data_IF_707514653711
#
_entry.id   IF_707514653711
#
_cell.length_a   1.000
_cell.length_b   1.000
_cell.length_c   1.000
_cell.angle_alpha   90.00
_cell.angle_beta   90.00
_cell.angle_gamma   90.00
#
_symmetry.space_group_name_H-M   'P 1'
#
loop_
_entity.id
_entity.type
_entity.pdbx_description
1 polymer ?
#
# COMPACT_ATOMS: atom_id res chain seq x y z
N UNK A 1 10.77 7.48 10.60
CA UNK A 1 10.97 6.61 11.40
C UNK A 1 11.60 6.79 12.25
N UNK A 2 12.73 7.17 12.82
CA UNK A 2 13.58 7.67 13.86
C UNK A 2 12.89 8.55 14.53
N UNK A 3 12.32 9.83 13.74
CA UNK A 3 11.50 11.29 14.36
C UNK A 3 10.10 10.16 15.37
N UNK A 4 9.56 9.00 14.79
CA UNK A 4 8.44 8.25 15.29
C UNK A 4 8.88 7.49 16.52
N UNK A 5 9.93 7.07 17.17
CA UNK A 5 10.29 6.61 18.24
C UNK A 5 10.56 5.08 18.24
N UNK A 6 10.41 4.99 16.85
CA UNK A 6 10.52 3.55 16.52
C UNK A 6 12.11 2.82 16.29
N UNK A 7 11.98 2.05 17.93
CA UNK A 7 13.38 1.69 18.16
C UNK A 7 14.30 0.76 17.32
N UNK A 8 13.78 0.32 16.63
CA UNK A 8 14.72 -0.48 15.50
C UNK A 8 14.60 -0.02 13.85
N UNK A 9 14.38 1.05 13.98
CA UNK A 9 14.22 2.25 12.95
C UNK A 9 15.26 1.69 11.94
N UNK A 10 16.64 1.67 12.62
CA UNK A 10 17.99 1.42 11.97
C UNK A 10 17.92 -0.26 10.71
N UNK A 11 17.36 -0.89 11.42
CA UNK A 11 17.15 -2.07 10.99
C UNK A 11 16.14 -2.27 10.47
N UNK A 12 15.20 -1.75 10.14
CA UNK A 12 13.71 -1.42 9.44
C UNK A 12 14.42 -1.01 7.99
N UNK A 13 14.96 0.30 8.00
CA UNK A 13 15.56 0.94 7.35
C UNK A 13 16.63 -0.20 6.17
N UNK A 14 17.31 -0.62 7.25
CA UNK A 14 18.24 -1.56 6.39
C UNK A 14 17.77 -2.67 5.45
N UNK A 15 16.63 -3.18 5.85
CA UNK A 15 15.44 -4.25 5.38
C UNK A 15 15.07 -3.68 4.19
N UNK A 16 14.41 -2.37 3.78
CA UNK A 16 14.15 -2.03 3.19
C UNK A 16 15.19 -1.69 1.91
N UNK A 17 16.16 -0.95 2.58
CA UNK A 17 17.18 -0.88 1.44
C UNK A 17 17.91 -2.07 0.79
N UNK A 18 18.07 -2.93 1.48
CA UNK A 18 18.49 -4.57 1.10
C UNK A 18 17.26 -4.97 -0.06
N UNK A 19 16.99 -5.01 0.38
CA UNK A 19 15.34 -5.45 -0.42
C UNK A 19 15.09 -4.62 -1.76
N UNK A 20 15.15 -3.50 -1.91
CA UNK A 20 15.43 -1.90 -3.13
C UNK A 20 16.84 -2.86 -3.78
N UNK A 21 17.49 -3.29 -3.48
CA UNK A 21 18.68 -3.22 -3.79
C UNK A 21 18.62 -4.99 -4.52
N UNK A 22 18.46 -5.39 -3.55
CA UNK A 22 18.44 -7.21 -3.95
C UNK A 22 17.36 -7.76 -5.05
N UNK A 23 15.72 -7.55 -4.75
CA UNK A 23 14.75 -7.64 -5.49
C UNK A 23 15.12 -7.96 -7.02
N UNK A 24 14.21 -8.83 -7.36
CA UNK A 24 14.22 -9.81 -8.62
C UNK A 24 13.22 -8.35 -9.44
N UNK A 25 13.73 -8.02 -10.84
CA UNK A 25 12.64 -7.08 -11.74
C UNK A 25 12.26 -7.72 -12.74
N UNK A 26 11.32 -8.90 -12.42
CA UNK A 26 10.62 -9.33 -13.82
C UNK A 26 9.48 -9.66 -14.24
N UNK A 27 8.71 -7.94 -14.08
CA UNK A 27 7.76 -7.37 -14.38
C UNK A 27 7.97 -6.01 -14.99
N UNK A 28 7.31 -5.76 -15.98
CA UNK A 28 6.82 -4.02 -15.92
C UNK A 28 5.86 -3.44 -15.58
N UNK A 29 6.95 -2.13 -14.44
CA UNK A 29 5.69 -2.00 -13.53
C UNK A 29 5.76 -0.27 -13.72
N UNK A 30 4.27 0.56 -13.37
CA UNK A 30 4.54 2.44 -13.84
C UNK A 30 5.50 2.36 -12.46
N UNK A 31 5.85 1.79 -11.11
CA UNK A 31 6.94 2.43 -10.70
C UNK A 31 7.05 3.30 -9.69
N UNK A 32 5.60 4.57 -9.92
CA UNK A 32 4.98 5.78 -8.60
C UNK A 32 3.71 5.79 -8.59
N UNK A 33 3.17 4.26 -8.09
CA UNK A 33 1.59 4.40 -8.51
C UNK A 33 0.61 4.67 -6.98
N UNK A 34 -0.12 5.91 -7.05
CA UNK A 34 -0.61 6.48 -6.14
C UNK A 34 -2.02 7.09 -6.69
N UNK A 35 -2.58 7.82 -5.59
CA UNK A 35 -3.71 8.44 -6.23
C UNK A 35 -3.94 9.69 -7.24
N UNK A 36 -2.57 9.91 -7.28
CA UNK A 36 -2.05 11.29 -7.98
C UNK A 36 -1.74 10.85 -9.28
N UNK A 37 -1.55 9.79 -9.61
CA UNK A 37 -1.54 8.82 -10.90
C UNK A 37 -2.78 8.58 -11.70
N UNK A 38 -3.76 8.25 -11.13
CA UNK A 38 -5.09 7.70 -11.17
C UNK A 38 -5.87 8.95 -12.24
N UNK A 39 -6.40 8.93 -13.23
CA UNK A 39 -7.38 9.58 -13.71
C UNK A 39 -8.86 8.75 -13.43
N UNK A 40 -9.52 9.45 -13.64
CA UNK A 40 -10.75 8.96 -13.24
C UNK A 40 -11.43 9.61 -14.13
N UNK A 41 -12.25 9.09 -15.37
CA UNK A 41 -13.00 9.81 -16.28
C UNK A 41 -15.18 9.41 -15.78
N UNK A 42 -15.04 10.74 -15.59
CA UNK A 42 -16.76 11.07 -14.84
C UNK A 42 -17.44 11.10 -15.70
N UNK A 43 -17.16 11.27 -17.43
CA UNK A 43 -17.89 11.65 -18.54
C UNK A 43 -19.18 11.19 -18.45
N UNK A 44 -19.47 10.23 -17.83
CA UNK A 44 -20.41 8.91 -18.13
C UNK A 44 -21.06 9.09 -16.46
N UNK A 45 -20.90 9.59 -15.64
CA UNK A 45 -21.44 9.80 -14.49
C UNK A 45 -22.96 11.17 -14.46
N UNK A 46 -22.72 11.93 -15.49
CA UNK A 46 -23.80 12.85 -16.20
C UNK A 46 -24.76 12.45 -16.75
N UNK A 47 -24.68 11.54 -17.43
CA UNK A 47 -25.13 10.79 -18.32
C UNK A 47 -25.79 9.39 -17.91
N UNK A 48 -25.79 9.42 -16.75
CA UNK A 48 -26.65 7.76 -15.94
C UNK A 48 -27.82 8.36 -15.63
N UNK A 49 -28.32 9.85 -15.56
CA UNK A 49 -30.23 9.39 -15.22
C UNK A 49 -31.02 8.25 -16.06
N UNK A 50 -30.56 7.26 -16.13
CA UNK A 50 -31.70 6.19 -17.23
C UNK A 50 -31.04 5.41 -17.18
N UNK A 51 -29.96 4.66 -17.34
CA UNK A 51 -28.92 3.33 -17.39
C UNK A 51 -28.46 2.90 -16.94
N UNK A 52 -28.80 1.59 -17.07
CA UNK A 52 -28.16 0.54 -15.84
C UNK A 52 -26.50 0.21 -15.87
N UNK A 53 -26.10 0.33 -17.16
CA UNK A 53 -24.63 -0.04 -17.22
C UNK A 53 -23.55 1.66 -17.59
N UNK A 54 -23.20 1.73 -16.23
CA UNK A 54 -22.27 3.13 -15.95
C UNK A 54 -20.65 2.32 -15.72
N UNK A 55 -20.23 2.37 -16.85
CA UNK A 55 -18.91 2.05 -17.04
C UNK A 55 -18.08 3.58 -16.64
N UNK A 56 -17.10 3.36 -15.09
CA UNK A 56 -16.37 4.36 -15.29
C UNK A 56 -14.96 3.47 -16.04
N UNK A 57 -14.56 4.73 -16.66
CA UNK A 57 -12.94 4.28 -17.08
C UNK A 57 -11.90 5.07 -16.03
N UNK A 58 -10.74 4.49 -16.04
CA UNK A 58 -9.62 4.41 -14.91
C UNK A 58 -8.71 4.37 -15.73
N UNK A 59 -7.85 5.61 -15.80
CA UNK A 59 -6.55 5.68 -16.73
C UNK A 59 -5.25 5.90 -15.56
N UNK A 60 -4.13 5.21 -16.17
CA UNK A 60 -2.78 5.62 -15.05
C UNK A 60 -2.61 6.66 -16.09
N UNK A 61 -1.50 7.99 -15.48
CA UNK A 61 -1.08 8.85 -15.93
C UNK A 61 0.86 8.72 -15.15
N UNK A 62 1.39 9.42 -15.94
CA UNK A 62 2.93 9.96 -15.55
C UNK A 62 3.66 8.37 -15.06
N UNK A 63 3.99 8.31 -16.25
CA UNK A 63 4.89 6.85 -16.63
C UNK A 63 6.14 7.25 -16.07
N UNK A 64 6.90 8.32 -16.26
CA UNK A 64 8.41 8.62 -15.74
C UNK A 64 9.15 7.67 -14.96
N UNK A 65 8.51 6.77 -14.06
CA UNK A 65 9.14 5.74 -13.35
C UNK A 65 9.03 4.75 -13.99
N UNK A 66 8.26 4.38 -15.27
CA UNK A 66 8.19 3.09 -15.76
C UNK A 66 9.20 1.92 -16.25
N UNK A 67 8.91 0.98 -15.59
CA UNK A 67 10.34 0.06 -16.16
C UNK A 67 10.44 -1.64 -15.59
N UNK A 68 11.10 -2.27 -15.49
CA UNK A 68 11.30 -3.27 -14.92
C UNK A 68 11.61 -3.35 -13.40
N UNK A 69 10.87 -4.25 -12.40
CA UNK A 69 10.22 -4.15 -11.29
C UNK A 69 9.86 -5.54 -11.02
N UNK A 70 9.46 -5.04 -9.59
CA UNK A 70 9.27 -6.62 -8.37
C UNK A 70 7.59 -6.52 -8.65
N UNK A 71 7.38 -8.24 -9.08
CA UNK A 71 6.14 -8.48 -8.88
C UNK A 71 4.81 -7.83 -8.29
N UNK A 72 5.40 -7.49 -6.70
CA UNK A 72 4.88 -6.67 -5.77
C UNK A 72 4.77 -5.05 -5.75
N UNK A 73 5.47 -4.61 -6.63
CA UNK A 73 5.60 -3.21 -6.78
C UNK A 73 4.53 -2.54 -6.61
N UNK A 74 4.16 -2.22 -7.76
CA UNK A 74 2.84 -1.28 -7.72
C UNK A 74 1.69 -1.71 -7.12
N UNK A 75 1.50 -2.56 -6.80
CA UNK A 75 0.05 -3.76 -6.09
C UNK A 75 0.58 -2.95 -4.25
N UNK A 76 1.46 -3.32 -4.09
CA UNK A 76 2.11 -2.89 -2.69
C UNK A 76 1.84 -1.46 -2.53
N UNK A 77 2.79 -0.45 -3.35
CA UNK A 77 2.79 0.88 -3.13
C UNK A 77 0.95 1.15 -3.32
N UNK A 78 -0.10 0.79 -4.51
CA UNK A 78 -1.24 1.73 -4.52
C UNK A 78 -2.18 0.80 -3.42
N UNK A 79 -1.65 -0.16 -3.08
CA UNK A 79 -2.48 -0.64 -1.52
C UNK A 79 -1.92 -0.15 -0.37
N UNK A 80 -0.57 0.19 -0.06
CA UNK A 80 -0.52 1.23 0.80
C UNK A 80 -1.42 2.69 0.51
N UNK A 81 -1.43 3.64 0.25
CA UNK A 81 -2.19 4.83 -0.07
C UNK A 81 -3.41 4.30 0.17
N UNK A 82 -4.34 2.63 -0.27
CA UNK A 82 -5.40 2.74 0.09
C UNK A 82 -5.58 2.45 1.97
N UNK A 83 -4.60 2.08 2.11
CA UNK A 83 -4.63 1.84 3.76
C UNK A 83 -4.05 3.15 4.52
N UNK A 84 -3.56 3.77 3.67
CA UNK A 84 -3.18 4.97 4.33
C UNK A 84 -4.22 5.94 4.48
N UNK A 85 -5.58 5.58 3.50
CA UNK A 85 -6.24 6.39 3.84
C UNK A 85 -7.53 5.49 4.47
N UNK A 86 -7.38 4.13 5.27
CA UNK A 86 -8.34 3.88 6.34
C UNK A 86 -8.35 4.06 7.39
N UNK A 87 -6.61 4.40 8.00
CA UNK A 87 -6.53 4.45 8.97
C UNK A 87 -6.55 6.55 9.24
N UNK A 88 -6.44 7.11 8.10
CA UNK A 88 -5.97 8.55 7.97
C UNK A 88 -7.29 9.02 8.97
N UNK A 89 -6.88 10.01 10.01
CA UNK A 89 -7.79 10.97 11.04
C UNK A 89 -8.46 11.76 10.17
N UNK A 90 -8.25 11.99 8.88
CA UNK A 90 -9.02 12.79 7.92
C UNK A 90 -10.56 12.22 7.02
N UNK A 91 -10.55 11.04 7.18
CA UNK A 91 -11.45 10.17 6.51
C UNK A 91 -12.55 9.69 7.50
N UNK A 92 -13.85 10.15 7.26
CA UNK A 92 -15.24 9.83 7.50
C UNK A 92 -15.75 8.42 7.78
N UNK A 93 -15.95 7.90 8.73
CA UNK A 93 -16.96 6.75 8.58
C UNK A 93 -17.30 5.90 7.00
N UNK A 94 -18.26 7.17 6.68
CA UNK A 94 -18.84 6.60 5.00
C UNK A 94 -17.12 6.42 4.31
N UNK A 95 -16.39 6.97 4.00
CA UNK A 95 -15.14 7.14 3.17
C UNK A 95 -14.75 5.91 3.85
N UNK A 96 -14.63 5.66 4.83
CA UNK A 96 -14.17 4.21 4.88
C UNK A 96 -14.77 2.94 4.79
N UNK A 97 -16.22 3.29 4.48
CA UNK A 97 -16.91 1.89 3.60
C UNK A 97 -16.46 1.66 2.26
N UNK A 98 -16.22 2.95 1.69
CA UNK A 98 -15.54 2.97 0.33
C UNK A 98 -14.11 2.49 0.17
N UNK A 99 -13.11 3.06 0.66
CA UNK A 99 -11.90 2.65 0.70
C UNK A 99 -11.85 0.54 1.08
N UNK A 100 -12.52 0.56 2.06
CA UNK A 100 -12.48 -0.98 2.34
C UNK A 100 -13.27 -1.83 1.18
N UNK A 101 -14.15 -1.49 0.50
CA UNK A 101 -14.74 -1.82 -0.39
C UNK A 101 -13.77 -1.64 -1.80
N UNK A 102 -13.29 -1.20 -2.48
CA UNK A 102 -11.95 -0.38 -3.25
C UNK A 102 -10.67 -1.48 -2.88
N UNK A 103 -10.24 -1.30 -1.33
CA UNK A 103 -9.26 -2.65 -0.93
C UNK A 103 -9.66 -4.06 -1.47
N UNK A 104 -10.84 -4.48 -0.79
CA UNK A 104 -11.27 -6.25 -1.17
C UNK A 104 -10.85 -6.17 -2.97
N UNK A 105 -12.14 -5.32 -3.29
CA UNK A 105 -11.88 -5.54 -5.21
C UNK A 105 -10.41 -5.21 -5.88
N UNK A 106 -9.73 -4.37 -5.38
CA UNK A 106 -8.43 -4.44 -5.81
C UNK A 106 -7.44 -5.56 -5.35
N UNK A 107 -7.51 -6.45 -4.62
CA UNK A 107 -6.65 -7.38 -4.10
C UNK A 107 -7.44 -8.80 -4.55
N UNK A 108 -8.43 -8.48 -4.42
CA UNK A 108 -9.43 -9.78 -4.70
C UNK A 108 -9.09 -10.03 -6.52
N UNK A 109 -9.58 -8.72 -7.14
CA UNK A 109 -9.02 -8.86 -8.68
C UNK A 109 -7.67 -8.84 -9.58
N UNK A 110 -6.53 -8.25 -8.17
CA UNK A 110 -5.53 -8.28 -8.75
C UNK A 110 -5.29 -9.84 -8.39
N UNK A 111 -5.36 -10.89 -7.35
CA UNK A 111 -4.38 -11.74 -6.86
C UNK A 111 -5.74 -13.23 -7.81
N UNK A 112 -6.47 -12.92 -8.02
CA UNK A 112 -7.42 -13.62 -8.88
C UNK A 112 -6.90 -13.68 -10.35
N UNK A 113 -6.43 -12.81 -11.09
CA UNK A 113 -5.61 -12.79 -12.33
C UNK A 113 -4.52 -13.22 -12.21
N UNK A 114 -3.81 -13.66 -10.98
CA UNK A 114 -2.62 -14.88 -11.43
C UNK A 114 -2.92 -16.17 -11.37
N UNK A 115 -1.81 -16.60 -12.12
CA UNK A 115 -1.63 -17.75 -12.88
C UNK A 115 -1.38 -18.98 -12.23
N UNK A 116 -0.43 -18.13 -11.10
CA UNK A 116 0.18 -19.22 -9.95
C UNK A 116 -0.22 -18.45 -8.36
N UNK A 117 -0.49 -19.19 -7.49
CA UNK A 117 -0.08 -18.53 -6.41
C UNK A 117 1.16 -18.09 -5.84
N UNK A 118 1.33 -16.85 -5.15
CA UNK A 118 2.38 -16.34 -4.74
C UNK A 118 3.04 -17.32 -3.61
N UNK A 119 4.22 -17.11 -3.99
CA UNK A 119 5.44 -17.59 -3.32
C UNK A 119 5.84 -16.76 -2.40
N UNK A 120 6.62 -17.44 -1.24
CA UNK A 120 7.06 -16.30 -0.16
C UNK A 120 8.44 -15.07 -0.28
N UNK A 121 8.80 -15.19 -1.75
CA UNK A 121 9.51 -13.86 -2.08
C UNK A 121 8.84 -12.87 -2.36
N UNK A 122 7.53 -13.35 -3.71
CA UNK A 122 6.09 -11.96 -3.37
C UNK A 122 5.75 -11.78 -1.93
N UNK A 123 5.16 -12.61 -1.19
CA UNK A 123 4.29 -12.31 -0.03
C UNK A 123 5.82 -11.41 0.97
N UNK A 124 6.52 -11.43 0.95
CA UNK A 124 7.94 -10.55 1.46
C UNK A 124 8.51 -9.77 0.91
N UNK A 125 8.35 -9.24 -0.33
CA UNK A 125 8.24 -8.30 -1.32
C UNK A 125 7.20 -7.25 -0.76
N UNK A 126 5.88 -7.74 -1.27
CA UNK A 126 5.08 -7.23 -0.82
C UNK A 126 4.51 -6.55 0.47
N UNK A 127 4.80 -7.06 1.46
CA UNK A 127 4.94 -6.58 2.95
C UNK A 127 6.23 -5.53 3.07
N UNK A 128 7.78 -5.81 2.59
CA UNK A 128 8.85 -5.01 2.92
C UNK A 128 8.51 -3.52 1.89
N UNK A 129 7.57 -3.54 0.51
CA UNK A 129 7.51 -2.35 -0.23
C UNK A 129 5.96 -1.57 0.37
N UNK A 130 5.12 -2.40 1.05
CA UNK A 130 3.84 -2.09 1.51
C UNK A 130 4.68 -0.94 2.95
N UNK A 131 5.02 -1.47 3.74
CA UNK A 131 5.76 -1.11 5.06
C UNK A 131 6.59 -0.05 4.66
N UNK A 132 7.53 -0.10 3.37
CA UNK A 132 8.19 0.86 3.68
C UNK A 132 7.46 2.43 2.89
N UNK A 133 6.82 2.36 2.14
CA UNK A 133 5.69 3.13 1.24
C UNK A 133 4.55 3.83 2.23
N UNK A 134 4.73 3.14 3.51
CA UNK A 134 3.95 3.97 4.23
C UNK A 134 4.70 4.54 4.86
N UNK A 135 5.91 4.19 5.09
CA UNK A 135 6.72 4.95 6.37
C UNK A 135 7.12 6.28 5.56
N UNK A 136 7.56 6.22 4.36
CA UNK A 136 7.73 7.02 2.61
C UNK A 136 6.61 8.21 2.93
N UNK A 137 5.43 7.52 2.28
CA UNK A 137 4.55 8.56 2.50
C UNK A 137 4.00 9.42 3.45
N UNK A 138 3.77 8.38 4.40
CA UNK A 138 3.36 9.44 6.04
C UNK A 138 4.53 10.51 6.40
N UNK A 139 5.61 10.20 6.21
CA UNK A 139 6.84 10.74 6.49
C UNK A 139 7.16 12.23 5.67
N UNK A 140 6.88 12.08 4.34
CA UNK A 140 7.18 13.05 3.58
C UNK A 140 6.36 14.12 3.38
N UNK A 141 7.05 15.06 4.02
CA UNK A 141 6.90 16.59 4.57
C UNK A 141 5.75 17.50 3.44
N UNK A 142 5.68 17.21 2.29
CA UNK A 142 4.92 17.56 1.02
C UNK A 142 3.60 16.83 0.89
N UNK A 143 3.74 15.71 1.52
CA UNK A 143 2.67 14.93 1.65
C UNK A 143 1.79 14.81 2.97
N UNK A 144 2.21 15.14 4.04
CA UNK A 144 1.42 15.23 5.58
C UNK A 144 0.11 15.89 5.09
N UNK A 145 -0.39 16.92 4.38
CA UNK A 145 -0.92 17.48 4.65
C UNK A 145 -2.95 16.58 3.91
N UNK A 146 -2.23 15.11 3.14
CA UNK A 146 -2.78 14.15 2.71
C UNK A 146 -3.37 13.24 3.78
N UNK A 147 -3.17 13.18 5.05
CA UNK A 147 -2.61 12.53 6.34
C UNK A 147 -3.34 13.45 7.34
N UNK A 148 -3.01 14.25 7.85
CA UNK A 148 -3.28 15.09 9.01
C UNK A 148 -3.71 16.28 8.51
N UNK A 149 -4.80 17.00 9.43
CA UNK A 149 -4.76 18.88 9.19
C UNK A 149 -4.40 19.36 10.38
N UNK A 150 -3.19 18.77 11.02
CA UNK A 150 -2.23 19.76 12.43
C UNK A 150 -1.20 20.31 11.15
N UNK A 151 -1.40 21.37 11.94
CA UNK A 151 -0.48 22.61 11.53
C UNK A 151 1.35 22.70 11.67
N UNK A 152 1.44 21.19 12.28
CA UNK A 152 2.83 21.24 12.55
C UNK A 152 3.57 20.29 11.69
N UNK A 153 4.98 21.42 11.18
CA UNK A 153 5.67 20.87 9.99
C UNK A 153 6.73 19.71 10.74
N UNK A 154 6.44 18.81 10.14
CA UNK A 154 7.21 17.46 10.10
C UNK A 154 6.27 15.86 10.78
N UNK A 155 7.00 15.17 11.02
CA UNK A 155 6.72 13.79 11.76
C UNK A 155 6.07 14.06 13.45
N UNK A 156 5.62 15.02 13.61
CA UNK A 156 5.61 15.64 14.75
C UNK A 156 4.39 15.36 15.51
N UNK A 157 3.52 15.41 14.92
CA UNK A 157 1.96 14.72 15.25
C UNK A 157 1.70 13.48 15.52
N UNK A 158 1.17 13.23 16.55
CA UNK A 158 1.08 11.77 16.83
C UNK A 158 0.09 10.99 15.68
N UNK A 159 -0.61 11.62 14.90
CA UNK A 159 -1.28 10.75 13.53
C UNK A 159 -0.48 10.58 12.56
N UNK A 160 0.83 11.30 12.00
CA UNK A 160 1.54 10.75 11.45
C UNK A 160 2.84 9.73 11.88
N UNK A 161 3.03 9.81 13.71
CA UNK A 161 3.72 8.70 14.03
C UNK A 161 3.10 7.37 13.65
N UNK A 162 1.55 7.48 14.16
CA UNK A 162 0.90 6.22 13.78
C UNK A 162 0.84 5.02 12.51
N UNK A 163 0.71 6.44 11.47
CA UNK A 163 1.30 5.79 10.49
C UNK A 163 2.30 4.82 10.31
N UNK A 164 3.54 5.87 10.12
CA UNK A 164 4.97 5.80 10.26
C UNK A 164 4.80 4.33 11.33
N UNK A 165 4.33 4.41 12.38
CA UNK A 165 4.75 2.92 13.40
C UNK A 165 4.07 1.94 12.52
N UNK A 166 2.60 2.37 11.37
CA UNK A 166 1.82 0.85 11.18
C UNK A 166 2.82 0.46 9.71
N UNK A 167 3.63 0.77 9.07
CA UNK A 167 4.03 0.86 8.07
C UNK A 167 5.82 0.28 8.84
N UNK A 168 6.47 0.24 9.82
CA UNK A 168 7.31 -0.71 10.68
C UNK A 168 6.42 -1.65 10.88
N UNK A 169 5.26 -2.09 11.16
CA UNK A 169 4.83 -3.03 11.55
C UNK A 169 4.64 -3.80 10.63
N UNK A 170 5.02 -3.30 9.56
CA UNK A 170 4.55 -4.42 8.24
C UNK A 170 6.27 -5.04 7.74
N UNK A 171 7.44 -3.94 7.73
CA UNK A 171 8.45 -4.40 7.84
C UNK A 171 8.94 -5.02 8.96
N UNK A 172 8.87 -4.91 9.69
CA UNK A 172 8.72 -6.28 11.22
C UNK A 172 8.10 -7.73 10.86
N UNK A 173 7.15 -7.82 10.28
CA UNK A 173 6.35 -8.80 9.90
C UNK A 173 7.05 -9.61 9.05
N UNK A 174 7.93 -8.81 8.07
CA UNK A 174 8.46 -9.28 6.76
C UNK A 174 10.21 -9.98 7.01
N UNK A 175 10.35 -9.17 8.63
CA UNK A 175 11.67 -9.77 8.41
C UNK A 175 11.69 -11.21 9.76
N UNK A 176 10.90 -11.59 10.15
CA UNK A 176 10.06 -12.63 11.03
C UNK A 176 9.26 -13.80 10.09
N UNK A 177 9.11 -13.46 8.76
CA UNK A 177 8.47 -14.34 7.72
C UNK A 177 9.54 -15.20 7.44
N UNK A 178 10.32 -16.23 7.79
CA UNK A 178 10.88 -17.48 7.08
C UNK A 178 10.43 -18.44 6.13
N UNK A 179 9.39 -18.82 6.27
CA UNK A 179 8.29 -19.55 4.98
C UNK A 179 6.97 -19.04 5.24
N UNK A 180 6.37 -19.69 4.74
CA UNK A 180 4.95 -19.57 4.37
C UNK A 180 4.01 -19.79 5.27
N UNK A 181 4.03 -20.61 6.21
CA UNK A 181 3.25 -20.60 7.62
C UNK A 181 3.63 -19.48 8.55
N UNK A 182 5.20 -19.22 8.67
CA UNK A 182 5.05 -17.32 9.49
C UNK A 182 4.24 -16.43 8.91
N UNK A 183 4.49 -16.29 7.60
CA UNK A 183 3.90 -15.27 6.86
C UNK A 183 2.73 -15.31 6.76
N UNK A 184 1.88 -16.22 7.16
CA UNK A 184 0.50 -16.49 7.14
C UNK A 184 0.50 -16.02 8.30
N UNK A 185 0.74 -16.59 9.39
CA UNK A 185 0.90 -16.14 10.88
C UNK A 185 0.93 -14.13 11.36
N UNK A 186 2.29 -13.97 10.67
CA UNK A 186 2.57 -12.59 10.63
C UNK A 186 1.10 -11.81 10.17
N UNK A 187 1.02 -12.40 8.88
CA UNK A 187 0.03 -11.30 8.76
C UNK A 187 -1.39 -11.56 9.11
N UNK A 188 -1.63 -12.82 9.73
CA UNK A 188 -2.85 -12.79 10.51
C UNK A 188 -2.94 -11.54 11.49
N UNK A 189 -1.41 -10.95 12.27
CA UNK A 189 -1.51 -10.35 13.10
C UNK A 189 -1.75 -8.53 12.46
N UNK A 190 -1.51 -8.84 11.48
CA UNK A 190 -1.73 -7.33 10.89
C UNK A 190 -3.64 -6.92 10.22
N UNK A 191 -4.18 -6.11 10.73
CA UNK A 191 -5.34 -5.79 9.98
C UNK A 191 -5.53 -5.62 8.71
N UNK A 192 -4.83 -4.95 8.13
CA UNK A 192 -4.87 -5.01 6.84
C UNK A 192 -4.70 -6.25 5.68
N UNK A 193 -3.93 -6.90 6.27
CA UNK A 193 -3.43 -8.31 5.38
C UNK A 193 -4.86 -9.23 5.82
N UNK A 194 -5.80 -8.81 5.72
CA UNK A 194 -7.12 -9.38 5.49
C UNK A 194 -7.70 -9.65 4.15
N UNK A 195 -7.26 -8.71 3.49
CA UNK A 195 -7.44 -8.21 1.98
C UNK A 195 -6.08 -9.11 1.25
N UNK A 196 -5.24 -9.98 1.80
CA UNK A 196 -4.52 -10.79 1.45
C UNK A 196 -4.70 -12.59 1.64
N UNK A 197 -5.05 -12.96 -0.32
CA UNK A 197 -5.69 -14.29 -0.08
C UNK A 197 -4.07 -15.04 0.68
N UNK A 198 -3.12 -14.99 1.45
CA UNK A 198 -2.62 -16.11 1.92
C UNK A 198 -3.00 -17.48 2.33
N UNK A 199 -4.30 -16.84 2.55
CA UNK A 199 -5.22 -18.73 2.39
C UNK A 199 -4.94 -19.14 1.48
N UNK A 200 -4.16 -20.31 1.04
CA UNK A 200 -4.18 -21.31 0.44
C UNK A 200 -3.61 -22.62 0.62
N UNK A 201 -3.01 -22.58 2.74
CA UNK A 201 -2.77 -23.57 3.27
C UNK A 201 -4.09 -24.16 3.96
#
# INVERSE_FOLDING_TARGET
MHDSSISDSDSLAATALNHWRTRAKTVFSQGDIWFGTLLVDNHTLSRAQGDEDVSVTVGICDWEWAGPNDPAADIAQLGCYVHLLSICPLTSSAQNEVVYAFAETLYGSYFAGLKKQPDLAFWRSLLIMHGWEMANAAGWSARQSLWCSCDGSAVRCNHIKDLVLEGARFLRAAQRTSNIAEAAHEMAQLSWTKYFPIAGL
#
